data_IF_789705775666
#
_entry.id   IF_789705775666
#
_cell.length_a   1.000
_cell.length_b   1.000
_cell.length_c   1.000
_cell.angle_alpha   90.00
_cell.angle_beta   90.00
_cell.angle_gamma   90.00
#
_symmetry.space_group_name_H-M   'P 1'
#
loop_
_entity.id
_entity.type
_entity.pdbx_description
1 polymer ?
#
# COMPACT_ATOMS: atom_id res chain seq x y z
N UNK A 1 -13.14 -18.94 -8.27
CA UNK A 1 -12.62 -17.27 -7.47
C UNK A 1 -13.51 -16.31 -8.38
N UNK A 2 -13.38 -14.92 -8.08
CA UNK A 2 -13.86 -14.08 -8.54
C UNK A 2 -12.85 -12.74 -8.44
N UNK A 3 -13.06 -12.19 -9.25
CA UNK A 3 -12.32 -10.63 -9.21
C UNK A 3 -13.06 -9.67 -9.70
N UNK A 4 -12.56 -8.34 -9.39
CA UNK A 4 -13.20 -7.03 -9.31
C UNK A 4 -13.06 -6.16 -10.88
N UNK A 5 -13.34 -5.98 -12.04
CA UNK A 5 -12.91 -5.48 -13.56
C UNK A 5 -13.25 -4.23 -13.33
N UNK A 6 -12.89 -3.70 -13.68
CA UNK A 6 -13.27 -2.19 -13.99
C UNK A 6 -12.94 -1.94 -16.05
N UNK A 7 -13.65 -1.97 -16.35
CA UNK A 7 -13.57 -1.75 -18.11
C UNK A 7 -14.43 -0.40 -18.47
N UNK A 8 -13.45 -0.07 -19.67
CA UNK A 8 -13.85 1.16 -20.63
C UNK A 8 -15.19 0.42 -21.67
N UNK A 9 -16.35 0.89 -21.17
CA UNK A 9 -17.78 0.34 -22.25
C UNK A 9 -18.25 1.24 -22.92
N UNK A 10 -17.45 2.96 -23.07
CA UNK A 10 -18.09 3.62 -23.54
C UNK A 10 -16.89 4.96 -23.77
N UNK A 11 -16.33 4.67 -25.39
CA UNK A 11 -15.07 5.39 -25.57
C UNK A 11 -15.07 6.84 -25.18
N UNK A 12 -16.39 7.31 -25.91
CA UNK A 12 -16.42 8.65 -25.93
C UNK A 12 -16.99 9.64 -25.08
N UNK A 13 -17.23 8.88 -23.99
CA UNK A 13 -17.56 9.76 -22.67
C UNK A 13 -16.04 10.11 -22.05
N UNK A 14 -16.57 11.00 -21.12
CA UNK A 14 -15.25 11.33 -20.87
C UNK A 14 -14.72 10.73 -19.64
N UNK A 15 -13.24 10.82 -19.29
CA UNK A 15 -12.76 9.79 -18.54
C UNK A 15 -13.33 8.39 -17.65
N UNK A 16 -13.88 9.37 -16.60
CA UNK A 16 -14.68 8.50 -15.80
C UNK A 16 -16.17 7.90 -15.98
N UNK A 17 -16.76 8.41 -16.53
CA UNK A 17 -18.44 8.50 -17.10
C UNK A 17 -18.22 7.07 -17.93
N UNK A 18 -17.20 6.77 -18.87
CA UNK A 18 -17.24 5.88 -19.46
C UNK A 18 -16.87 4.41 -18.72
N UNK A 19 -16.46 4.17 -17.77
CA UNK A 19 -16.29 3.26 -16.81
C UNK A 19 -17.62 2.34 -16.27
N UNK A 20 -17.68 0.96 -16.31
CA UNK A 20 -18.18 -0.02 -15.72
C UNK A 20 -17.55 -1.29 -14.75
N UNK A 21 -18.19 -1.43 -13.86
CA UNK A 21 -17.36 -2.12 -12.71
C UNK A 21 -18.01 -3.69 -13.09
N UNK A 22 -17.45 -4.72 -12.89
CA UNK A 22 -18.17 -6.37 -13.32
C UNK A 22 -17.24 -7.05 -11.95
N UNK A 23 -17.89 -7.88 -11.60
CA UNK A 23 -17.67 -9.32 -11.31
C UNK A 23 -17.40 -10.41 -12.35
N UNK A 24 -15.46 -10.49 -12.36
CA UNK A 24 -15.49 -11.69 -13.30
C UNK A 24 -15.04 -12.64 -12.41
N UNK A 25 -15.57 -13.81 -13.21
CA UNK A 25 -15.20 -15.23 -12.63
C UNK A 25 -13.81 -15.50 -13.26
N UNK A 26 -12.75 -15.68 -12.71
CA UNK A 26 -11.44 -16.01 -13.06
C UNK A 26 -11.16 -17.58 -13.96
N UNK A 27 -12.32 -18.40 -13.83
CA UNK A 27 -12.25 -19.36 -14.51
C UNK A 27 -13.14 -19.47 -15.94
N UNK A 28 -13.40 -18.34 -16.69
CA UNK A 28 -14.13 -17.79 -17.64
C UNK A 28 -12.64 -18.23 -18.60
N UNK A 29 -13.34 -19.00 -19.92
CA UNK A 29 -12.71 -19.13 -20.98
C UNK A 29 -11.98 -17.96 -21.80
N UNK A 30 -10.58 -17.66 -22.21
CA UNK A 30 -9.62 -16.56 -22.40
C UNK A 30 -8.85 -16.04 -20.92
N UNK A 31 -9.51 -16.49 -19.47
CA UNK A 31 -8.29 -16.31 -18.88
C UNK A 31 -7.21 -16.53 -18.52
N UNK A 32 -6.02 -16.38 -18.70
CA UNK A 32 -4.59 -17.11 -18.21
C UNK A 32 -4.02 -16.13 -16.95
N UNK A 33 -3.72 -17.02 -16.09
CA UNK A 33 -2.98 -16.67 -14.95
C UNK A 33 -2.08 -16.68 -15.14
N UNK A 34 -0.64 -16.07 -14.79
CA UNK A 34 0.99 -16.91 -14.48
C UNK A 34 1.10 -16.04 -13.14
N UNK A 35 1.52 -16.74 -12.45
CA UNK A 35 2.20 -16.28 -10.85
C UNK A 35 3.92 -15.50 -11.28
N UNK A 36 3.61 -14.71 -10.56
CA UNK A 36 4.84 -13.79 -10.05
C UNK A 36 6.00 -14.26 -9.19
N UNK A 37 6.89 -14.76 -9.03
CA UNK A 37 7.78 -14.89 -8.09
C UNK A 37 8.45 -13.18 -7.65
N UNK A 38 8.62 -13.39 -6.40
CA UNK A 38 8.55 -12.22 -5.98
C UNK A 38 10.18 -12.35 -5.47
N UNK A 39 10.74 -11.36 -4.81
CA UNK A 39 11.99 -11.37 -4.13
C UNK A 39 11.97 -11.70 -2.91
N UNK A 40 10.38 -12.18 -1.89
CA UNK A 40 10.71 -12.75 -0.99
C UNK A 40 10.46 -14.29 -1.12
N UNK A 41 10.24 -14.74 -2.06
CA UNK A 41 10.19 -16.05 -2.78
C UNK A 41 8.84 -16.64 -2.60
N UNK A 42 8.17 -16.03 -2.46
CA UNK A 42 6.44 -16.53 -2.16
C UNK A 42 6.09 -16.01 -4.14
N UNK A 43 4.76 -16.11 -4.19
CA UNK A 43 4.17 -15.81 -5.73
C UNK A 43 2.40 -15.90 -4.97
N UNK A 44 2.54 -14.46 -4.57
CA UNK A 44 1.49 -14.09 -3.60
C UNK A 44 0.70 -13.20 -5.26
N UNK A 45 1.23 -12.67 -6.20
CA UNK A 45 1.33 -11.88 -7.40
C UNK A 45 0.89 -12.49 -8.55
N UNK A 46 0.38 -12.03 -9.44
CA UNK A 46 0.15 -12.92 -10.95
C UNK A 46 0.09 -11.90 -12.13
N UNK A 47 0.59 -11.90 -13.18
CA UNK A 47 -0.22 -11.86 -14.21
C UNK A 47 -1.24 -12.13 -14.91
N UNK A 48 -2.60 -11.28 -15.26
CA UNK A 48 -3.54 -12.01 -16.00
C UNK A 48 -3.91 -11.51 -17.15
N UNK A 49 -4.17 -12.69 -17.92
CA UNK A 49 -4.24 -12.51 -19.36
C UNK A 49 -5.57 -12.55 -20.00
N UNK A 50 -5.98 -11.91 -20.91
CA UNK A 50 -7.79 -11.90 -21.32
C UNK A 50 -7.74 -11.82 -22.36
N UNK A 51 -8.04 -12.90 -23.47
CA UNK A 51 -8.50 -12.99 -24.55
C UNK A 51 -10.26 -13.37 -24.66
N UNK A 52 -10.54 -12.54 -25.56
CA UNK A 52 -12.11 -12.55 -25.80
C UNK A 52 -13.17 -13.02 -24.29
N UNK A 53 -12.62 -12.62 -23.59
CA UNK A 53 -13.47 -13.15 -21.78
C UNK A 53 -14.78 -12.08 -22.18
N UNK A 54 -15.88 -12.97 -22.41
CA UNK A 54 -17.33 -12.46 -22.20
C UNK A 54 -17.98 -12.34 -21.07
N UNK A 55 -18.20 -11.43 -20.13
CA UNK A 55 -18.78 -11.07 -18.91
C UNK A 55 -19.92 -10.70 -19.11
N UNK A 56 -21.04 -11.61 -18.76
CA UNK A 56 -22.81 -11.09 -18.84
C UNK A 56 -23.23 -10.16 -18.42
N UNK A 57 -23.85 -9.13 -18.17
CA UNK A 57 -24.37 -7.90 -17.86
C UNK A 57 -24.80 -7.70 -16.55
N UNK A 58 -25.20 -9.12 -16.58
CA UNK A 58 -25.99 -9.43 -15.13
C UNK A 58 -24.70 -9.77 -14.21
N UNK A 59 -23.76 -9.86 -14.64
CA UNK A 59 -22.33 -9.60 -13.50
C UNK A 59 -21.92 -8.08 -13.54
N UNK A 60 -22.54 -7.23 -14.11
CA UNK A 60 -22.44 -6.08 -13.60
C UNK A 60 -22.49 -5.25 -12.61
N UNK A 61 -22.09 -4.25 -11.89
CA UNK A 61 -22.11 -3.75 -10.57
C UNK A 61 -22.43 -2.46 -10.58
N UNK A 62 -23.29 -1.72 -9.77
CA UNK A 62 -24.19 -0.69 -10.70
C UNK A 62 -24.52 -0.37 -12.11
N UNK A 63 -24.80 0.86 -12.44
CA UNK A 63 -25.04 1.29 -13.80
C UNK A 63 -24.36 1.68 -14.65
N UNK A 64 -24.25 1.56 -15.58
CA UNK A 64 -23.42 1.56 -16.85
C UNK A 64 -23.16 3.20 -16.86
N UNK A 65 -21.54 3.29 -16.98
CA UNK A 65 -20.98 4.32 -17.01
C UNK A 65 -20.65 4.77 -15.41
N UNK A 66 -21.22 4.15 -14.61
CA UNK A 66 -20.83 3.94 -13.01
C UNK A 66 -19.79 3.75 -12.44
N UNK A 67 -18.92 2.97 -13.36
CA UNK A 67 -18.02 1.81 -12.30
C UNK A 67 -16.79 2.51 -11.72
N UNK A 68 -16.36 3.85 -12.01
CA UNK A 68 -15.44 4.43 -11.15
C UNK A 68 -16.24 4.74 -9.87
N UNK A 69 -17.14 5.25 -9.80
CA UNK A 69 -18.11 5.41 -8.28
C UNK A 69 -18.45 3.65 -7.59
N UNK A 70 -18.56 2.76 -8.38
CA UNK A 70 -18.37 1.65 -7.24
C UNK A 70 -17.00 1.43 -6.99
N UNK A 71 -15.68 1.45 -7.93
CA UNK A 71 -15.00 1.21 -7.39
C UNK A 71 -14.31 2.16 -6.62
N UNK A 72 -14.39 3.32 -6.39
CA UNK A 72 -14.13 3.95 -5.74
C UNK A 72 -14.81 3.69 -3.94
N UNK A 73 -15.47 3.20 -4.20
CA UNK A 73 -16.45 2.61 -2.80
C UNK A 73 -15.43 1.14 -2.06
N UNK A 74 -15.29 0.61 -3.29
CA UNK A 74 -14.16 -0.73 -2.94
C UNK A 74 -12.80 -0.26 -2.33
N UNK A 75 -11.99 0.43 -3.12
CA UNK A 75 -11.15 1.15 -2.50
C UNK A 75 -10.73 1.79 -1.48
N UNK A 76 -11.82 2.70 -1.29
CA UNK A 76 -12.26 3.53 0.54
C UNK A 76 -12.34 2.04 1.69
N UNK A 77 -12.99 1.05 1.61
CA UNK A 77 -13.13 -0.05 2.10
C UNK A 77 -11.79 -0.80 2.41
N UNK A 78 -11.20 -1.31 1.39
CA UNK A 78 -9.76 -1.80 1.62
C UNK A 78 -8.61 -1.03 2.15
N UNK A 79 -8.98 0.17 1.79
CA UNK A 79 -7.84 1.28 3.06
C UNK A 79 -8.04 0.97 4.28
N UNK A 80 -8.95 1.06 5.05
CA UNK A 80 -9.35 0.86 6.25
C UNK A 80 -9.55 -0.57 6.61
N UNK A 81 -9.08 -1.51 5.85
CA UNK A 81 -8.40 -2.73 6.01
C UNK A 81 -7.14 -2.80 5.96
N UNK A 82 -6.55 -2.30 5.29
CA UNK A 82 -5.33 -2.45 5.12
C UNK A 82 -4.16 -0.90 6.37
N UNK A 83 -5.11 -0.10 6.86
CA UNK A 83 -4.63 0.76 7.88
C UNK A 83 -4.63 0.35 9.13
N UNK A 84 -4.86 -0.75 9.75
CA UNK A 84 -4.76 -1.71 10.69
C UNK A 84 -3.38 -2.01 11.67
N UNK A 85 -2.33 -1.73 10.55
CA UNK A 85 -0.99 -2.09 10.95
C UNK A 85 -0.34 -3.14 10.70
N UNK A 86 0.60 -3.53 9.71
CA UNK A 86 1.35 -5.02 9.20
C UNK A 86 1.72 -5.48 10.05
N UNK A 87 1.74 -6.83 10.12
CA UNK A 87 3.06 -7.58 10.72
C UNK A 87 3.80 -7.64 10.40
N UNK A 88 5.11 -6.49 10.57
CA UNK A 88 6.66 -6.42 10.45
C UNK A 88 7.40 -5.46 11.55
N UNK A 89 8.73 -5.23 11.64
CA UNK A 89 9.32 -4.78 12.39
C UNK A 89 8.76 -3.22 12.97
N UNK A 90 8.56 -3.39 14.23
CA UNK A 90 8.30 -2.19 14.27
C UNK A 90 9.06 -1.94 15.79
N UNK A 91 8.86 -0.45 16.82
CA UNK A 91 10.02 0.44 17.56
C UNK A 91 10.22 -0.47 18.36
N UNK A 92 9.50 -1.64 19.10
CA UNK A 92 9.46 -3.01 19.88
C UNK A 92 10.55 -3.57 20.18
N UNK A 93 10.48 -4.16 18.70
CA UNK A 93 11.23 -5.22 17.65
C UNK A 93 12.46 -4.52 17.39
N UNK A 94 12.76 -3.41 17.40
CA UNK A 94 14.02 -2.87 16.94
C UNK A 94 14.80 -2.64 18.27
N UNK A 95 14.11 -2.23 19.52
CA UNK A 95 14.81 -1.88 21.02
C UNK A 95 14.86 -2.96 21.65
N UNK A 96 14.64 -4.26 21.28
CA UNK A 96 15.02 -4.97 22.01
C UNK A 96 16.13 -5.69 21.04
N UNK A 97 16.51 -5.78 19.89
CA UNK A 97 17.47 -6.16 18.93
C UNK A 97 18.65 -5.25 19.46
N UNK A 98 18.26 -3.81 19.62
CA UNK A 98 19.23 -2.58 20.08
C UNK A 98 19.79 -3.25 21.48
N UNK A 99 18.95 -3.83 22.67
CA UNK A 99 19.22 -4.44 23.72
C UNK A 99 20.26 -5.76 23.52
N UNK A 100 20.08 -6.28 22.85
CA UNK A 100 21.03 -7.46 22.84
C UNK A 100 22.39 -7.59 21.65
N UNK A 101 22.18 -6.97 20.74
CA UNK A 101 23.35 -6.36 19.97
C UNK A 101 24.59 -5.61 20.99
N UNK A 102 25.73 -6.11 20.49
CA UNK A 102 26.93 -5.42 21.77
C UNK A 102 27.32 -4.65 20.52
N UNK A 103 27.87 -2.83 20.77
CA UNK A 103 28.68 -2.11 20.01
C UNK A 103 29.64 -1.43 21.03
N UNK A 104 30.90 -1.72 20.64
CA UNK A 104 32.03 -1.24 21.53
C UNK A 104 31.97 -1.48 23.09
N UNK A 105 31.49 -3.06 22.96
CA UNK A 105 31.34 -4.00 24.51
C UNK A 105 30.51 -3.45 25.23
N UNK A 106 29.54 -2.71 24.86
CA UNK A 106 27.88 -2.24 25.38
C UNK A 106 26.46 -2.24 24.84
N UNK A 107 25.21 -3.18 25.52
CA UNK A 107 24.31 -2.66 24.09
C UNK A 107 24.23 -1.63 23.34
N UNK A 108 23.83 -2.00 22.11
CA UNK A 108 23.53 -0.69 20.92
C UNK A 108 22.55 0.19 21.99
N UNK A 109 21.61 0.02 22.54
CA UNK A 109 20.43 0.58 23.12
C UNK A 109 21.14 2.00 23.82
N UNK A 110 22.54 1.65 24.45
CA UNK A 110 23.27 2.76 25.18
C UNK A 110 23.89 3.99 24.16
N UNK A 111 23.94 3.48 23.08
CA UNK A 111 24.63 4.26 22.18
C UNK A 111 23.77 5.49 21.52
N UNK A 112 23.83 6.79 21.70
CA UNK A 112 23.76 7.84 21.32
C UNK A 112 22.56 8.35 19.46
N UNK A 113 23.35 7.48 18.63
CA UNK A 113 22.26 7.77 17.57
C UNK A 113 21.81 6.50 17.42
N UNK A 114 21.91 5.49 17.95
CA UNK A 114 20.71 4.19 17.61
C UNK A 114 19.63 4.59 18.96
N UNK A 115 19.67 5.36 19.79
CA UNK A 115 19.06 6.01 20.62
C UNK A 115 18.08 6.79 19.80
N UNK A 116 18.58 7.55 19.48
CA UNK A 116 18.08 8.99 18.29
C UNK A 116 16.84 8.59 17.06
N UNK A 117 18.02 7.11 16.57
CA UNK A 117 16.54 6.34 15.75
C UNK A 117 15.33 5.56 16.36
N UNK A 118 15.92 4.98 17.23
CA UNK A 118 14.23 4.36 18.45
C UNK A 118 13.64 5.46 18.51
N UNK A 119 13.96 6.58 19.05
CA UNK A 119 13.25 7.90 19.70
C UNK A 119 12.19 8.37 18.75
N UNK A 120 13.39 8.82 17.98
CA UNK A 120 12.43 9.16 16.38
C UNK A 120 11.44 8.75 15.85
N UNK A 121 11.26 7.14 15.64
CA UNK A 121 10.65 6.03 15.51
C UNK A 121 9.35 5.69 16.23
N UNK A 122 9.53 6.12 17.44
CA UNK A 122 9.03 5.68 18.35
C UNK A 122 7.63 7.32 18.29
N UNK A 123 8.67 8.32 18.83
CA UNK A 123 7.22 9.59 17.96
C UNK A 123 6.49 9.09 16.66
N UNK A 124 7.49 8.59 15.45
CA UNK A 124 6.15 8.59 14.90
C UNK A 124 4.96 7.35 14.91
N UNK A 125 5.48 6.25 15.49
CA UNK A 125 4.48 5.39 16.27
C UNK A 125 3.21 5.77 16.87
N UNK A 126 4.09 6.78 17.83
CA UNK A 126 2.89 7.36 18.41
C UNK A 126 1.82 8.00 17.46
N UNK A 127 2.50 9.17 16.80
CA UNK A 127 1.69 9.93 16.11
C UNK A 127 0.46 9.32 15.01
N UNK A 128 0.82 8.64 14.71
CA UNK A 128 0.09 7.35 13.55
C UNK A 128 -0.75 6.91 14.64
N UNK A 129 -0.46 6.11 15.66
CA UNK A 129 -1.31 5.48 16.54
C UNK A 129 -2.81 6.33 16.79
N UNK A 130 -2.19 7.51 17.25
CA UNK A 130 -3.43 8.76 17.77
C UNK A 130 -3.87 9.33 16.26
N UNK A 131 -3.15 9.55 15.47
CA UNK A 131 -4.13 9.81 14.38
C UNK A 131 -5.12 8.40 13.84
N UNK A 132 -4.90 7.27 14.24
CA UNK A 132 -5.62 5.95 14.00
C UNK A 132 -7.10 6.46 14.58
N UNK A 133 -6.87 6.78 16.30
CA UNK A 133 -7.68 6.61 17.33
C UNK A 133 -8.62 8.07 16.65
N UNK A 134 -8.07 8.70 16.30
CA UNK A 134 -9.16 10.32 15.91
C UNK A 134 -9.87 9.49 14.83
N UNK A 135 -9.59 9.13 13.55
CA UNK A 135 -10.08 8.44 13.20
C UNK A 135 -11.60 7.33 13.20
N UNK A 136 -11.14 6.35 14.29
CA UNK A 136 -11.23 5.44 14.85
C UNK A 136 -13.08 6.34 15.99
N UNK A 137 -12.57 7.44 16.50
CA UNK A 137 -13.75 8.07 16.63
C UNK A 137 -14.70 8.93 16.00
N UNK A 138 -14.40 9.41 14.80
CA UNK A 138 -15.23 9.65 14.09
C UNK A 138 -15.92 8.54 13.55
N UNK A 139 -15.60 7.68 12.97
CA UNK A 139 -16.22 6.32 12.40
C UNK A 139 -17.43 5.82 13.73
N UNK A 140 -17.21 6.30 15.24
CA UNK A 140 -17.84 5.78 15.58
C UNK A 140 -18.91 6.83 16.11
N UNK A 141 -19.23 7.89 15.42
CA UNK A 141 -19.82 8.82 15.63
C UNK A 141 -20.23 9.18 13.78
N UNK A 142 -20.22 8.17 12.97
CA UNK A 142 -21.09 7.65 11.75
C UNK A 142 -20.36 8.54 10.68
N UNK A 143 -18.97 9.52 10.97
CA UNK A 143 -18.78 10.25 9.81
C UNK A 143 -17.85 9.51 9.24
N UNK A 144 -17.82 9.71 7.87
CA UNK A 144 -16.78 8.92 7.42
C UNK A 144 -15.18 9.44 7.46
N UNK A 145 -13.98 8.61 8.07
CA UNK A 145 -12.81 8.94 7.90
C UNK A 145 -12.06 9.92 6.92
N UNK A 146 -11.61 10.99 6.82
CA UNK A 146 -11.42 11.97 6.10
C UNK A 146 -10.19 11.84 5.14
N UNK A 147 -8.86 12.36 4.51
CA UNK A 147 -8.21 12.43 3.18
C UNK A 147 -6.64 11.97 4.29
N UNK A 148 -6.88 12.50 5.76
CA UNK A 148 -5.57 12.74 6.38
C UNK A 148 -5.36 10.75 6.94
N UNK A 149 -6.30 10.32 6.40
CA UNK A 149 -5.91 8.75 6.36
C UNK A 149 -4.47 8.38 6.01
N UNK A 150 -4.32 8.93 4.49
CA UNK A 150 -3.08 8.65 3.56
C UNK A 150 -1.75 9.13 4.78
N UNK A 151 -2.16 9.97 5.78
CA UNK A 151 -0.59 10.34 6.61
C UNK A 151 -0.15 8.54 7.19
N UNK A 152 -1.14 8.27 7.65
CA UNK A 152 -0.57 6.41 8.28
C UNK A 152 0.09 5.86 7.40
N UNK A 153 0.15 5.98 5.80
CA UNK A 153 0.58 4.78 4.71
C UNK A 153 1.61 5.51 4.39
N UNK A 154 1.83 6.79 4.22
CA UNK A 154 2.99 8.03 3.76
C UNK A 154 3.82 7.63 4.64
N UNK A 155 4.03 7.32 5.68
CA UNK A 155 4.70 7.63 7.12
C UNK A 155 5.33 6.25 7.69
N UNK A 156 4.12 5.31 7.50
CA UNK A 156 4.00 4.04 8.39
C UNK A 156 4.89 3.05 6.86
N UNK A 157 4.90 2.88 6.21
CA UNK A 157 5.40 2.06 4.79
C UNK A 157 7.23 2.69 4.75
N UNK A 158 7.89 4.14 4.68
CA UNK A 158 8.30 4.05 4.47
C UNK A 158 9.98 3.63 5.71
N UNK A 159 8.71 4.43 7.11
CA UNK A 159 9.74 3.90 8.30
C UNK A 159 9.55 2.64 8.40
N UNK A 160 8.82 1.59 8.31
CA UNK A 160 8.92 0.01 8.53
C UNK A 160 10.27 -0.61 7.45
N UNK A 161 10.09 -0.08 6.83
CA UNK A 161 11.53 -0.36 5.43
C UNK A 161 12.57 0.27 6.14
N UNK A 162 13.31 1.33 6.86
CA UNK A 162 14.40 1.93 7.61
C UNK A 162 14.73 0.94 8.63
N UNK A 163 13.47 1.17 9.66
CA UNK A 163 13.63 -0.05 10.95
C UNK A 163 14.11 -1.39 10.54
N UNK A 164 13.65 -2.20 9.27
CA UNK A 164 14.69 -3.67 8.84
C UNK A 164 15.57 -3.06 8.18
N UNK A 165 15.83 -2.37 7.88
CA UNK A 165 17.32 -2.08 7.39
C UNK A 165 18.11 -1.85 8.48
N UNK A 166 17.50 -1.13 8.93
CA UNK A 166 18.85 -0.51 10.27
C UNK A 166 18.59 -1.93 11.45
N UNK A 167 17.72 -2.58 11.59
CA UNK A 167 18.25 -3.80 12.78
C UNK A 167 19.10 -4.65 11.43
N UNK A 168 18.71 -4.84 10.61
CA UNK A 168 19.93 -5.93 9.75
C UNK A 168 21.30 -4.94 9.71
N UNK A 169 21.22 -4.03 9.60
CA UNK A 169 22.71 -3.20 10.10
C UNK A 169 23.37 -3.78 11.45
N UNK A 170 22.84 -3.66 12.22
CA UNK A 170 22.79 -4.28 13.76
C UNK A 170 23.47 -5.08 13.40
N UNK A 171 22.93 -6.28 13.27
CA UNK A 171 23.08 -7.39 13.27
C UNK A 171 24.54 -7.89 12.51
N UNK A 172 25.20 -7.01 11.31
CA UNK A 172 26.27 -6.91 10.95
C UNK A 172 25.87 -8.34 9.53
N UNK A 173 27.05 -9.61 9.88
CA UNK A 173 27.11 -10.24 8.80
C UNK A 173 25.81 -11.37 9.17
N UNK A 174 24.83 -11.21 10.42
CA UNK A 174 23.96 -11.93 11.07
C UNK A 174 22.64 -11.60 10.39
N UNK A 175 22.61 -10.40 10.11
CA UNK A 175 21.39 -9.89 9.22
C UNK A 175 21.21 -10.39 8.19
N UNK A 176 22.44 -10.92 7.26
CA UNK A 176 22.24 -11.16 5.91
C UNK A 176 21.64 -12.11 6.02
N UNK A 177 21.70 -13.33 6.44
CA UNK A 177 21.06 -14.51 7.31
C UNK A 177 19.41 -14.39 6.98
N UNK A 178 18.92 -15.23 5.62
CA UNK A 178 17.90 -15.66 5.55
C UNK A 178 17.27 -17.31 5.79
N UNK A 179 16.78 -17.54 7.06
CA UNK A 179 17.03 -18.63 7.17
C UNK A 179 15.93 -18.88 8.94
N UNK A 180 14.84 -19.64 9.12
CA UNK A 180 13.99 -19.53 9.87
C UNK A 180 14.33 -20.05 11.57
N UNK A 181 15.41 -20.78 11.23
CA UNK A 181 16.20 -21.36 12.24
C UNK A 181 17.35 -21.12 12.90
N UNK A 182 18.25 -20.09 11.92
CA UNK A 182 19.37 -19.23 12.24
C UNK A 182 19.35 -17.81 12.22
N UNK A 183 18.13 -17.26 11.44
CA UNK A 183 17.92 -15.76 11.48
C UNK A 183 17.46 -15.73 12.88
N UNK A 184 17.96 -14.55 13.46
CA UNK A 184 17.23 -12.91 14.08
C UNK A 184 15.96 -13.10 13.84
N UNK A 185 15.25 -12.89 15.46
CA UNK A 185 13.26 -12.73 14.41
C UNK A 185 12.93 -14.09 13.34
N UNK A 186 13.77 -14.88 13.22
CA UNK A 186 13.11 -16.07 12.45
C UNK A 186 12.78 -15.40 10.83
N UNK A 187 14.14 -14.61 10.58
CA UNK A 187 13.68 -13.91 9.36
C UNK A 187 12.63 -12.54 9.19
N UNK A 188 11.85 -12.16 10.25
CA UNK A 188 11.30 -11.55 9.79
C UNK A 188 11.92 -9.97 9.35
N UNK A 189 12.98 -9.86 9.90
CA UNK A 189 13.60 -8.47 9.44
C UNK A 189 14.17 -8.40 8.25
N UNK A 190 14.32 -9.83 7.34
CA UNK A 190 14.60 -10.03 5.93
C UNK A 190 13.55 -9.72 5.23
N UNK A 191 12.43 -10.59 5.43
CA UNK A 191 11.00 -10.48 4.59
C UNK A 191 10.35 -9.02 4.90
N UNK A 192 10.59 -8.63 6.14
CA UNK A 192 10.08 -7.16 6.07
C UNK A 192 11.29 -5.87 5.22
N UNK A 193 12.14 -6.40 4.95
CA UNK A 193 12.86 -5.36 4.33
C UNK A 193 12.66 -5.48 3.12
N UNK A 194 12.68 -6.80 2.09
CA UNK A 194 12.31 -7.24 0.68
C UNK A 194 10.65 -7.16 0.36
N UNK A 195 9.71 -7.07 1.47
CA UNK A 195 8.34 -7.14 1.02
C UNK A 195 8.38 -5.02 1.12
N UNK A 196 8.65 -4.53 1.76
CA UNK A 196 8.37 -2.88 1.80
C UNK A 196 8.43 -2.27 1.32
N UNK A 197 8.92 -2.40 -0.02
CA UNK A 197 8.71 -1.36 -1.18
C UNK A 197 7.60 -1.83 -1.87
N UNK A 198 6.88 -3.01 -1.80
CA UNK A 198 5.48 -3.51 -2.19
C UNK A 198 4.27 -2.77 -1.47
N UNK A 199 4.87 -2.16 -0.03
CA UNK A 199 3.95 -1.84 1.23
C UNK A 199 3.50 -0.21 0.75
N UNK A 200 4.77 0.26 -0.05
CA UNK A 200 5.09 1.67 -0.65
C UNK A 200 4.07 1.87 -1.75
N UNK A 201 3.63 0.91 -2.44
CA UNK A 201 3.44 0.87 -3.90
C UNK A 201 1.88 0.54 -3.63
N UNK A 202 1.37 -0.60 -2.88
CA UNK A 202 0.03 -1.04 -2.66
C UNK A 202 -1.08 0.05 -1.62
N UNK A 203 -2.31 0.05 -2.56
CA UNK A 203 -3.36 0.97 -1.57
C UNK A 203 -2.95 2.10 -1.98
N UNK A 204 -1.74 2.68 -3.31
CA UNK A 204 -1.65 3.87 -3.52
C UNK A 204 -0.15 4.60 -3.32
N UNK A 205 0.30 4.65 -4.25
CA UNK A 205 1.79 4.66 -4.07
C UNK A 205 2.20 6.13 -3.00
N UNK A 206 3.26 6.67 -2.69
CA UNK A 206 3.69 7.65 -1.48
C UNK A 206 3.12 8.83 -2.41
N UNK A 207 3.62 8.85 -3.64
CA UNK A 207 3.28 10.54 -4.59
C UNK A 207 1.82 10.34 -4.24
N UNK A 208 0.76 9.59 -4.42
CA UNK A 208 -0.44 9.43 -4.51
C UNK A 208 -0.76 10.20 -2.94
N UNK A 209 -0.24 9.47 -2.23
CA UNK A 209 -0.88 9.54 -0.89
C UNK A 209 -0.19 11.32 -0.33
N UNK A 210 1.30 11.81 -1.35
CA UNK A 210 1.30 12.87 -0.86
C UNK A 210 0.27 14.02 -1.61
N UNK A 211 0.09 13.69 -2.82
CA UNK A 211 -1.11 14.27 -3.44
C UNK A 211 -1.99 14.33 -2.69
N UNK A 212 -2.85 13.28 -2.32
CA UNK A 212 -4.30 13.44 -1.72
C UNK A 212 -4.07 14.57 -0.63
N UNK A 213 -3.10 14.38 0.24
CA UNK A 213 -2.68 15.66 1.58
C UNK A 213 -2.73 16.81 1.38
N UNK A 214 -1.46 16.98 0.15
CA UNK A 214 -1.77 18.38 -0.64
C UNK A 214 -2.57 19.06 -0.83
N UNK A 215 -3.48 18.29 -2.09
CA UNK A 215 -4.38 18.39 -2.27
C UNK A 215 -6.02 18.58 -1.52
N UNK A 216 -6.40 17.59 -0.39
CA UNK A 216 -7.62 17.47 0.22
C UNK A 216 -7.42 18.28 1.74
N UNK A 217 -6.16 18.11 2.01
CA UNK A 217 -5.67 18.20 4.09
C UNK A 217 -5.10 19.43 3.92
N UNK A 218 -4.46 20.17 3.31
CA UNK A 218 -3.86 21.23 3.32
C UNK A 218 -4.10 22.24 2.07
N UNK A 219 -5.21 22.09 1.24
CA UNK A 219 -5.74 23.09 0.12
C UNK A 219 -5.18 23.25 -0.91
N UNK A 220 -3.53 22.77 -0.74
CA UNK A 220 -3.30 22.84 -2.26
C UNK A 220 -3.54 23.00 -3.65
N UNK A 221 -3.49 23.77 -4.70
CA UNK A 221 -3.83 23.71 -5.74
C UNK A 221 -3.68 21.86 -6.74
N UNK A 222 -4.57 22.03 -7.50
CA UNK A 222 -4.53 20.70 -8.11
C UNK A 222 -3.29 20.98 -9.29
N UNK A 223 -3.00 19.46 -10.09
CA UNK A 223 -1.94 19.96 -11.20
C UNK A 223 -2.86 20.36 -12.25
N UNK A 224 -2.30 20.86 -12.88
CA UNK A 224 -3.22 21.38 -14.43
C UNK A 224 -3.39 19.90 -14.92
N UNK A 225 -4.61 19.33 -15.39
CA UNK A 225 -4.98 18.69 -16.42
C UNK A 225 -5.39 18.96 -17.37
N UNK A 226 -4.86 18.70 -19.02
CA UNK A 226 -4.80 18.74 -20.02
C UNK A 226 -5.87 18.17 -20.52
N UNK A 227 -6.14 16.49 -19.46
CA UNK A 227 -7.28 16.09 -20.22
C UNK A 227 -8.85 15.67 -19.91
N UNK A 228 -8.81 17.08 -18.75
CA UNK A 228 -10.21 17.08 -17.65
C UNK A 228 -10.98 17.29 -18.75
N UNK A 229 -12.20 16.66 -18.91
CA UNK A 229 -13.30 16.78 -19.80
C UNK A 229 -13.40 16.32 -21.27
N UNK A 230 -12.24 15.89 -21.61
CA UNK A 230 -12.11 15.08 -22.89
C UNK A 230 -13.13 14.15 -22.88
N UNK A 231 -12.94 13.27 -24.22
CA UNK A 231 -13.80 11.72 -24.52
C UNK A 231 -12.37 11.08 -24.15
N UNK A 232 -12.37 10.04 -24.18
CA UNK A 232 -11.42 9.36 -23.63
C UNK A 232 -10.12 8.65 -25.22
N UNK A 233 -11.56 8.43 -26.12
CA UNK A 233 -11.19 8.66 -27.40
C UNK A 233 -10.25 9.87 -27.89
N UNK A 234 -10.32 10.56 -27.71
CA UNK A 234 -9.55 11.96 -27.44
C UNK A 234 -8.22 12.90 -26.92
N UNK A 235 -8.05 11.45 -25.66
CA UNK A 235 -6.89 11.56 -24.82
C UNK A 235 -5.24 11.36 -25.78
N UNK A 236 -4.42 12.47 -25.70
CA UNK A 236 -3.40 12.14 -26.34
C UNK A 236 -2.90 10.73 -25.99
N UNK A 237 -2.11 9.51 -26.53
CA UNK A 237 -1.52 8.76 -26.05
C UNK A 237 0.27 8.84 -25.80
N UNK A 238 0.81 9.89 -25.85
CA UNK A 238 1.86 10.10 -26.38
C UNK A 238 2.56 9.03 -27.33
N UNK A 239 2.07 8.91 -28.57
CA UNK A 239 2.40 7.95 -29.19
C UNK A 239 2.78 9.34 -30.66
N UNK A 240 3.66 9.93 -30.69
CA UNK A 240 3.58 11.05 -31.90
C UNK A 240 5.18 11.27 -32.16
#
# INVERSE_FOLDING_TARGET
>A
EYRLWLARTEPNDATYKGLSYFFLDMRSPGVEIKPIKQLTGGANFNEVYFTDVRIPDSQRLGEVGQGWQVALTTLMNERAAIGGGGAGVNVDVASRIASEVMIDDKPAIEDSAVRAKLADWYVQESGLRFTGYRSMTAMSRGEIPGPENSIGKLVGAPKTQEMASFCMDLLEMSGAIWDENLSKEAGLLQLTYMGAPGGRIAGGTDEIMANIIAERVLGMPQEPRMDKGMAFSEVPTGSN
#
